data_IF_228811893706
#
_entry.id   IF_228811893706
#
_cell.length_a   1.000
_cell.length_b   1.000
_cell.length_c   1.000
_cell.angle_alpha   90.00
_cell.angle_beta   90.00
_cell.angle_gamma   90.00
#
_symmetry.space_group_name_H-M   'P 1'
#
loop_
_entity.id
_entity.type
_entity.pdbx_description
1 polymer ?
#
# COMPACT_ATOMS: atom_id res chain seq x y z
N UNK A 1 28.97 20.27 -2.62
CA UNK A 1 28.59 18.84 -1.86
C UNK A 1 27.42 18.84 -2.37
N UNK A 2 26.25 19.14 -2.11
CA UNK A 2 24.68 18.85 -2.68
C UNK A 2 24.30 18.23 -4.21
N UNK A 3 25.39 18.51 -4.86
CA UNK A 3 25.16 17.96 -6.24
C UNK A 3 25.69 16.75 -6.72
N UNK A 4 26.39 16.09 -5.49
CA UNK A 4 27.35 15.17 -5.52
C UNK A 4 26.48 14.55 -4.32
N UNK A 5 25.54 14.53 -3.50
CA UNK A 5 25.30 13.91 -2.95
C UNK A 5 23.60 13.35 -3.07
N UNK A 6 23.51 14.15 -4.20
CA UNK A 6 21.70 14.30 -4.86
C UNK A 6 22.41 13.49 -6.20
N UNK A 7 23.04 13.42 -6.92
CA UNK A 7 23.78 12.19 -7.79
C UNK A 7 24.03 10.57 -6.43
N UNK A 8 24.24 10.65 -5.74
CA UNK A 8 25.01 9.52 -5.17
C UNK A 8 23.36 8.79 -4.79
N UNK A 9 22.23 9.63 -4.63
CA UNK A 9 20.80 9.24 -3.93
C UNK A 9 20.50 8.45 -5.25
N UNK A 10 20.23 9.47 -6.43
CA UNK A 10 19.88 8.84 -7.70
C UNK A 10 20.48 7.41 -8.27
N UNK A 11 21.43 7.54 -8.37
CA UNK A 11 22.38 5.92 -8.51
C UNK A 11 21.97 5.01 -7.45
N UNK A 12 21.93 5.07 -6.32
CA UNK A 12 21.08 4.32 -5.00
C UNK A 12 19.93 4.25 -5.65
N UNK A 13 19.02 4.49 -6.07
CA UNK A 13 17.52 4.56 -6.16
C UNK A 13 17.67 3.96 -7.59
N UNK A 14 18.30 4.11 -8.56
CA UNK A 14 18.34 3.11 -10.02
C UNK A 14 18.36 2.10 -9.93
N UNK A 15 19.31 1.58 -8.76
CA UNK A 15 19.74 0.37 -8.55
C UNK A 15 18.24 -0.50 -7.78
N UNK A 16 17.51 0.08 -7.67
CA UNK A 16 15.93 -0.20 -7.02
C UNK A 16 14.98 -0.08 -7.98
N UNK A 17 14.78 1.44 -8.59
CA UNK A 17 13.61 1.14 -9.46
C UNK A 17 14.01 2.51 -10.51
N UNK A 18 14.20 2.12 -11.93
CA UNK A 18 14.33 2.50 -12.79
C UNK A 18 13.63 3.70 -12.91
N UNK A 19 11.91 3.32 -13.04
CA UNK A 19 11.45 4.76 -13.48
C UNK A 19 11.11 5.82 -12.75
N UNK A 20 11.23 5.72 -11.23
CA UNK A 20 11.88 6.83 -10.36
C UNK A 20 12.21 7.68 -10.27
N UNK A 21 13.81 6.56 -11.48
CA UNK A 21 15.11 7.86 -11.14
C UNK A 21 14.70 8.16 -12.48
N UNK A 22 14.18 8.45 -13.66
CA UNK A 22 13.99 8.66 -14.55
C UNK A 22 13.14 10.23 -14.61
N UNK A 23 12.12 10.36 -13.57
CA UNK A 23 11.95 11.50 -13.07
C UNK A 23 12.90 12.58 -12.58
N UNK A 24 14.11 12.31 -12.31
CA UNK A 24 15.19 13.17 -11.38
C UNK A 24 16.38 13.50 -12.22
N UNK A 25 16.42 12.98 -13.83
CA UNK A 25 17.42 13.13 -14.87
C UNK A 25 17.59 14.62 -14.75
N UNK A 26 16.36 15.35 -14.97
CA UNK A 26 16.38 17.23 -15.25
C UNK A 26 16.88 17.67 -14.39
N UNK A 27 16.50 17.06 -12.77
CA UNK A 27 17.06 17.62 -11.48
C UNK A 27 18.64 17.41 -11.44
N UNK A 28 19.37 16.78 -11.92
CA UNK A 28 20.08 15.86 -11.87
C UNK A 28 21.23 16.77 -13.25
N UNK A 29 20.76 16.85 -14.11
CA UNK A 29 21.41 17.68 -15.33
C UNK A 29 21.61 18.85 -15.35
N UNK A 30 20.23 19.79 -14.35
CA UNK A 30 20.43 21.20 -13.69
C UNK A 30 21.17 21.44 -13.09
N UNK A 31 21.27 20.75 -11.94
CA UNK A 31 22.69 20.43 -10.52
C UNK A 31 24.16 20.43 -11.23
N UNK A 32 24.31 19.30 -12.25
CA UNK A 32 25.29 19.38 -13.06
C UNK A 32 25.88 20.60 -13.53
N UNK A 33 24.80 21.35 -14.64
CA UNK A 33 24.92 22.32 -15.54
C UNK A 33 25.55 23.37 -14.51
N UNK A 34 24.81 23.84 -13.22
CA UNK A 34 25.21 24.92 -12.20
C UNK A 34 26.57 25.06 -11.58
N UNK A 35 26.90 23.50 -11.30
CA UNK A 35 28.10 22.87 -10.89
C UNK A 35 29.33 23.64 -12.01
N UNK A 36 29.36 23.06 -13.13
CA UNK A 36 30.32 23.25 -14.19
C UNK A 36 30.08 25.09 -14.52
N UNK A 37 29.54 25.60 -14.43
CA UNK A 37 29.17 27.15 -14.39
C UNK A 37 29.72 27.64 -13.22
N UNK A 38 29.57 27.43 -12.22
CA UNK A 38 30.19 28.06 -11.18
C UNK A 38 32.21 27.82 -10.91
N UNK A 39 31.89 26.56 -11.81
CA UNK A 39 33.99 25.43 -11.96
C UNK A 39 34.45 26.58 -12.66
N UNK A 40 34.14 27.17 -13.67
CA UNK A 40 34.77 27.80 -15.14
C UNK A 40 35.12 29.02 -14.87
N UNK A 41 36.43 29.70 -15.05
CA UNK A 41 36.89 30.71 -14.55
C UNK A 41 36.28 31.50 -15.95
N UNK A 42 35.88 33.15 -15.02
CA UNK A 42 34.93 34.04 -15.61
C UNK A 42 35.91 34.89 -16.55
N UNK A 43 35.85 35.73 -17.54
CA UNK A 43 36.31 36.78 -17.75
C UNK A 43 35.92 38.23 -16.92
N UNK A 44 37.31 38.55 -16.82
CA UNK A 44 37.13 40.00 -15.96
C UNK A 44 35.70 40.94 -16.84
N UNK A 45 35.33 41.70 -16.52
CA UNK A 45 34.32 41.91 -16.54
C UNK A 45 34.88 43.54 -17.52
N UNK A 46 34.67 43.92 -18.89
CA UNK A 46 35.15 44.71 -19.46
C UNK A 46 33.65 45.77 -19.28
N UNK A 47 33.44 46.75 -18.82
CA UNK A 47 32.89 47.41 -18.57
C UNK A 47 31.55 47.30 -17.67
N UNK A 48 31.77 47.59 -16.22
CA UNK A 48 30.85 48.56 -15.48
C UNK A 48 29.30 47.67 -15.35
N UNK A 49 28.57 46.92 -16.05
CA UNK A 49 27.43 46.40 -15.82
C UNK A 49 27.66 45.06 -15.62
N UNK A 50 28.34 44.43 -14.17
CA UNK A 50 28.67 43.05 -14.07
C UNK A 50 26.81 43.19 -13.30
N UNK A 51 25.66 42.60 -14.10
CA UNK A 51 24.86 42.06 -13.73
C UNK A 51 25.02 40.77 -14.16
N UNK A 52 25.86 40.04 -13.28
CA UNK A 52 25.96 38.92 -13.50
C UNK A 52 25.11 37.95 -12.45
N UNK A 53 23.78 37.56 -13.38
CA UNK A 53 22.62 37.12 -12.25
C UNK A 53 23.46 35.06 -11.97
N UNK A 54 23.80 35.07 -10.25
CA UNK A 54 23.91 34.01 -9.72
C UNK A 54 23.64 32.46 -10.68
N UNK A 55 24.25 31.68 -11.00
CA UNK A 55 23.31 30.75 -12.20
C UNK A 55 22.32 29.41 -11.00
N UNK A 56 22.73 29.87 -9.90
CA UNK A 56 21.94 29.53 -8.47
C UNK A 56 20.64 29.61 -8.36
N UNK A 57 20.31 30.95 -8.78
CA UNK A 57 19.11 31.94 -8.45
C UNK A 57 17.70 31.69 -9.00
N UNK A 58 17.75 30.58 -9.73
CA UNK A 58 16.30 30.07 -10.14
C UNK A 58 16.18 28.85 -9.53
N UNK A 59 17.18 28.25 -9.30
CA UNK A 59 16.76 27.16 -8.48
C UNK A 59 16.70 27.34 -7.09
N UNK A 60 17.11 28.14 -6.32
CA UNK A 60 16.78 29.02 -4.85
C UNK A 60 15.63 29.52 -4.68
N UNK A 61 15.00 30.22 -6.06
CA UNK A 61 13.10 30.96 -6.39
C UNK A 61 12.74 29.90 -6.17
N UNK A 62 12.62 28.35 -6.94
CA UNK A 62 11.85 27.60 -7.10
C UNK A 62 12.01 26.77 -5.85
N UNK A 63 12.92 26.37 -5.43
CA UNK A 63 12.54 25.86 -3.77
C UNK A 63 12.49 26.47 -2.97
N UNK A 64 11.87 27.61 -2.29
CA UNK A 64 11.35 29.10 -1.64
C UNK A 64 9.86 28.75 -2.10
N UNK A 65 9.83 28.56 -3.35
CA UNK A 65 8.56 28.56 -3.69
C UNK A 65 7.58 27.23 -3.27
N UNK A 66 8.52 25.78 -3.30
CA UNK A 66 8.27 24.61 -2.94
C UNK A 66 7.89 24.70 -1.57
N UNK A 67 9.35 25.03 -0.98
CA UNK A 67 8.65 25.31 0.50
C UNK A 67 7.59 26.37 0.98
N UNK A 68 7.08 27.02 0.69
CA UNK A 68 6.10 27.71 0.92
C UNK A 68 4.86 27.00 0.94
N UNK A 69 4.92 26.19 -0.37
CA UNK A 69 3.58 25.82 -0.97
C UNK A 69 3.49 24.20 -0.11
N UNK A 70 4.73 23.72 0.73
CA UNK A 70 4.58 22.32 1.28
C UNK A 70 4.28 22.96 2.66
N UNK A 71 4.65 24.06 3.43
CA UNK A 71 4.04 24.64 4.47
C UNK A 71 2.21 24.51 4.00
N UNK A 72 2.10 25.21 3.24
CA UNK A 72 0.68 26.01 3.29
C UNK A 72 -0.11 24.18 3.31
N UNK A 73 0.57 23.40 2.54
CA UNK A 73 0.15 22.03 2.19
C UNK A 73 -0.50 21.32 3.73
N UNK A 74 0.66 21.29 4.53
CA UNK A 74 0.88 21.05 5.68
C UNK A 74 0.05 21.31 6.31
N UNK A 75 -0.39 22.72 6.60
CA UNK A 75 -1.44 23.48 7.18
C UNK A 75 -2.65 23.09 6.97
N UNK A 76 -3.01 22.73 5.97
CA UNK A 76 -4.29 22.40 5.29
C UNK A 76 -4.68 20.80 5.84
N UNK A 77 -3.44 20.16 5.89
CA UNK A 77 -3.84 18.68 5.76
C UNK A 77 -4.46 18.87 7.69
N UNK A 78 -3.69 19.25 8.48
CA UNK A 78 -4.13 19.36 9.83
C UNK A 78 -5.66 20.18 10.00
N UNK A 79 -5.96 20.79 9.02
CA UNK A 79 -7.01 21.22 9.17
C UNK A 79 -8.06 20.44 8.97
N UNK A 80 -7.87 19.58 7.97
CA UNK A 80 -8.20 18.54 7.26
C UNK A 80 -8.63 17.38 8.61
N UNK A 81 -7.40 17.12 8.95
CA UNK A 81 -6.92 16.27 9.97
C UNK A 81 -8.64 17.00 11.17
N UNK A 82 -8.55 17.81 11.61
CA UNK A 82 -9.13 18.33 12.75
C UNK A 82 -11.10 18.51 12.38
N UNK A 83 -10.93 18.96 11.26
CA UNK A 83 -12.37 18.69 10.58
C UNK A 83 -13.14 17.28 10.76
N UNK A 84 -12.10 16.58 9.93
CA UNK A 84 -12.34 14.51 10.39
C UNK A 84 -12.93 14.28 11.83
N UNK A 85 -12.29 14.86 12.60
CA UNK A 85 -12.85 14.49 13.94
C UNK A 85 -14.19 15.15 14.75
N UNK A 86 -14.40 16.29 13.71
CA UNK A 86 -16.15 17.23 13.94
C UNK A 86 -16.93 16.31 13.44
N UNK A 87 -18.12 15.49 14.19
CA UNK A 87 -18.80 14.96 14.02
C UNK A 87 -20.24 15.65 14.29
N UNK A 88 -21.39 16.16 12.77
CA UNK A 88 -22.13 16.96 12.85
C UNK A 88 -23.14 16.35 14.17
N UNK A 89 -23.91 17.26 14.62
CA UNK A 89 -25.01 17.41 15.68
C UNK A 89 -25.98 17.55 14.61
N UNK A 90 -27.09 16.40 14.71
CA UNK A 90 -28.63 16.22 14.37
C UNK A 90 -28.81 15.85 12.91
N UNK A 91 -29.90 15.28 12.79
CA UNK A 91 -30.68 14.78 11.95
C UNK A 91 -30.26 15.22 10.60
N UNK A 92 -29.33 15.59 9.51
CA UNK A 92 -29.34 15.69 8.28
C UNK A 92 -30.11 14.47 7.17
N UNK A 93 -30.51 13.80 8.14
CA UNK A 93 -31.79 12.57 7.38
C UNK A 93 -32.88 13.14 7.32
N UNK A 94 -33.62 13.33 6.09
CA UNK A 94 -34.92 13.32 5.19
C UNK A 94 -35.48 14.90 5.84
N UNK A 95 -34.93 16.33 5.72
CA UNK A 95 -36.18 16.88 5.28
C UNK A 95 -36.29 16.61 3.76
N UNK A 96 -37.07 15.58 3.44
CA UNK A 96 -37.63 15.18 2.14
C UNK A 96 -37.75 17.08 1.32
N UNK A 97 -36.75 16.66 0.31
CA UNK A 97 -36.55 18.15 -0.63
C UNK A 97 -37.96 18.44 -0.57
N UNK A 98 -38.92 19.71 -0.32
CA UNK A 98 -40.37 20.08 -0.52
C UNK A 98 -40.03 20.23 -1.80
N UNK A 99 -41.03 19.68 -2.38
CA UNK A 99 -41.00 19.69 -4.06
C UNK A 99 -41.18 20.39 -4.18
N UNK A 100 -40.00 21.60 -4.54
CA UNK A 100 -39.97 23.03 -4.78
C UNK A 100 -40.30 23.15 -6.34
N UNK A 101 -41.43 23.41 -6.51
CA UNK A 101 -42.08 23.63 -7.56
C UNK A 101 -41.41 24.82 -8.22
N UNK A 102 -40.17 25.34 -8.53
CA UNK A 102 -39.50 26.67 -8.46
C UNK A 102 -38.72 26.11 -9.77
N UNK A 103 -38.65 24.80 -11.08
CA UNK A 103 -38.25 25.15 -11.55
C UNK A 103 -37.89 26.10 -13.21
N UNK A 104 -38.57 27.40 -12.86
CA UNK A 104 -38.65 28.47 -12.94
C UNK A 104 -38.00 29.61 -12.80
N UNK A 105 -37.40 29.67 -11.85
CA UNK A 105 -36.58 30.10 -10.96
C UNK A 105 -34.62 30.29 -11.69
N UNK A 106 -34.42 31.76 -12.15
CA UNK A 106 -33.13 31.47 -13.08
C UNK A 106 -31.78 31.02 -12.10
N UNK A 107 -32.06 31.27 -10.63
CA UNK A 107 -31.29 30.85 -9.39
C UNK A 107 -31.16 29.33 -9.09
N UNK A 108 -31.86 28.57 -9.58
CA UNK A 108 -32.43 27.25 -9.39
C UNK A 108 -31.75 26.68 -11.02
N UNK A 109 -30.82 27.39 -11.58
CA UNK A 109 -30.35 26.14 -12.73
C UNK A 109 -29.21 25.35 -12.46
N UNK A 110 -29.09 24.04 -12.11
CA UNK A 110 -27.77 23.42 -11.79
C UNK A 110 -26.89 23.50 -12.75
N UNK A 111 -25.93 23.86 -12.70
CA UNK A 111 -24.56 24.50 -13.41
C UNK A 111 -23.83 22.92 -13.69
N UNK A 112 -23.14 22.69 -14.60
CA UNK A 112 -22.24 21.75 -15.35
C UNK A 112 -21.47 21.56 -14.15
N UNK A 113 -21.11 22.54 -13.19
CA UNK A 113 -20.44 22.46 -12.26
C UNK A 113 -20.94 21.30 -11.01
N UNK A 114 -22.09 21.77 -10.56
CA UNK A 114 -23.06 21.19 -10.15
C UNK A 114 -23.36 19.56 -10.33
N UNK A 115 -23.30 18.93 -11.67
CA UNK A 115 -23.28 18.25 -12.27
C UNK A 115 -22.47 17.44 -11.73
N UNK A 116 -21.10 17.90 -12.24
CA UNK A 116 -19.30 17.48 -11.44
C UNK A 116 -19.53 17.16 -10.28
N UNK A 117 -19.92 17.83 -9.28
CA UNK A 117 -19.97 17.38 -7.68
C UNK A 117 -20.72 16.43 -7.28
N UNK A 118 -21.69 16.10 -8.33
CA UNK A 118 -22.93 15.39 -7.78
C UNK A 118 -22.09 13.58 -8.31
N UNK A 119 -22.02 13.93 -9.70
CA UNK A 119 -20.81 12.54 -10.30
C UNK A 119 -19.68 11.82 -9.52
N UNK A 120 -18.98 13.30 -8.41
CA UNK A 120 -17.97 13.01 -7.74
C UNK A 120 -18.26 12.40 -6.39
N UNK A 121 -19.28 12.87 -5.94
CA UNK A 121 -19.96 12.24 -4.54
C UNK A 121 -20.48 11.06 -4.87
N UNK A 122 -20.93 10.46 -6.09
CA UNK A 122 -21.14 9.02 -6.48
C UNK A 122 -19.89 8.14 -6.90
N UNK A 123 -18.88 8.51 -7.37
CA UNK A 123 -17.79 8.07 -7.13
C UNK A 123 -17.14 7.84 -5.92
N UNK A 124 -16.99 9.02 -5.12
CA UNK A 124 -16.87 8.78 -4.02
C UNK A 124 -16.93 7.74 -2.56
N UNK A 125 -18.37 8.12 -2.50
CA UNK A 125 -19.48 7.34 -1.83
C UNK A 125 -18.91 5.49 -2.84
N UNK A 126 -18.57 5.15 -3.88
CA UNK A 126 -18.98 3.89 -4.54
C UNK A 126 -18.16 3.08 -3.93
N UNK A 127 -19.05 1.78 -2.94
CA UNK A 127 -18.27 1.15 -1.86
C UNK A 127 -17.21 0.63 -2.94
N UNK A 128 -15.59 1.02 -2.62
CA UNK A 128 -14.43 0.44 -3.02
C UNK A 128 -14.61 -1.24 -2.66
N UNK A 129 -14.99 -1.91 -4.08
CA UNK A 129 -14.68 -3.04 -4.03
C UNK A 129 -14.10 -3.47 -4.06
N UNK A 130 -12.63 -4.05 -2.61
CA UNK A 130 -11.90 -4.71 -2.55
C UNK A 130 -12.62 -5.80 -3.46
N UNK A 131 -11.74 -5.83 -4.18
CA UNK A 131 -11.41 -7.26 -5.20
C UNK A 131 -10.40 -7.94 -4.30
N UNK A 132 -10.47 -8.46 -2.83
CA UNK A 132 -9.98 -9.85 -2.98
C UNK A 132 -10.25 -10.86 -3.49
N UNK A 133 -9.14 -10.75 -4.67
CA UNK A 133 -8.89 -11.89 -5.39
C UNK A 133 -8.90 -12.81 -4.19
N UNK A 134 -9.70 -13.55 -3.49
CA UNK A 134 -9.75 -14.88 -3.00
C UNK A 134 -8.88 -16.08 -3.98
N UNK A 135 -7.68 -15.79 -3.78
CA UNK A 135 -6.88 -16.66 -4.49
C UNK A 135 -7.43 -18.36 -3.73
N UNK A 136 -8.18 -18.93 -4.43
CA UNK A 136 -8.56 -20.41 -3.79
C UNK A 136 -7.35 -21.00 -2.99
N UNK A 137 -7.46 -21.09 -2.05
CA UNK A 137 -6.14 -22.05 -1.47
C UNK A 137 -5.92 -22.92 -2.43
N UNK A 138 -4.66 -23.70 -2.86
CA UNK A 138 -4.57 -24.36 -4.08
C UNK A 138 -5.27 -25.94 -3.26
N UNK A 139 -5.43 -26.15 -2.32
CA UNK A 139 -5.85 -27.15 -1.68
C UNK A 139 -6.87 -26.97 -0.72
N UNK A 140 -7.81 -27.72 -0.67
CA UNK A 140 -8.42 -27.62 0.12
C UNK A 140 -8.55 -28.57 1.39
N UNK A 141 -9.56 -28.22 2.46
CA UNK A 141 -9.03 -29.23 3.98
C UNK A 141 -9.43 -30.81 3.74
N UNK A 142 -10.37 -31.42 2.77
CA UNK A 142 -10.68 -32.37 2.38
C UNK A 142 -9.38 -32.97 1.88
N UNK A 143 -8.58 -32.70 0.55
CA UNK A 143 -7.49 -32.72 0.09
C UNK A 143 -6.47 -33.55 0.98
N UNK A 144 -6.18 -32.42 1.91
CA UNK A 144 -5.18 -32.54 3.17
C UNK A 144 -5.40 -33.63 4.25
N UNK A 145 -6.61 -33.91 4.47
CA UNK A 145 -7.36 -34.66 5.58
C UNK A 145 -6.94 -36.32 4.90
N UNK A 146 -7.34 -36.35 3.58
CA UNK A 146 -6.97 -37.92 2.43
C UNK A 146 -5.82 -38.18 2.82
N UNK A 147 -4.71 -37.00 2.23
CA UNK A 147 -3.05 -36.82 1.98
C UNK A 147 -2.95 -37.43 3.44
N UNK A 148 -3.10 -37.03 4.59
CA UNK A 148 -3.11 -37.26 6.02
C UNK A 148 -3.40 -38.65 6.34
N UNK A 149 -4.19 -38.80 5.86
CA UNK A 149 -4.89 -40.55 6.21
C UNK A 149 -4.30 -41.88 5.52
N UNK A 150 -3.55 -41.43 4.51
CA UNK A 150 -2.62 -42.02 3.19
C UNK A 150 -1.41 -42.69 3.96
N UNK A 151 -0.93 -41.31 4.64
CA UNK A 151 0.55 -41.51 5.16
C UNK A 151 0.33 -41.69 6.19
N UNK A 152 -0.79 -42.19 7.19
CA UNK A 152 -1.18 -43.16 8.54
C UNK A 152 -1.39 -44.45 7.87
N UNK A 153 -1.83 -44.68 6.93
CA UNK A 153 -2.16 -45.75 6.39
C UNK A 153 -0.59 -46.75 6.11
N UNK A 154 0.35 -45.79 5.27
CA UNK A 154 1.62 -46.27 5.15
C UNK A 154 2.12 -46.66 6.59
N UNK A 155 2.49 -45.87 7.62
CA UNK A 155 3.03 -45.85 9.02
C UNK A 155 2.51 -45.53 9.71
N UNK A 156 2.90 -46.28 10.27
CA UNK A 156 1.53 -46.92 12.23
C UNK A 156 1.57 -44.98 13.17
N UNK A 157 3.03 -44.01 12.64
CA UNK A 157 3.38 -42.94 13.40
C UNK A 157 3.81 -42.11 12.41
N UNK A 158 3.31 -41.20 12.67
CA UNK A 158 3.93 -39.71 12.11
C UNK A 158 3.99 -38.78 12.86
N UNK A 159 5.27 -38.15 12.69
CA UNK A 159 5.17 -36.53 13.77
C UNK A 159 4.96 -35.85 12.73
N UNK A 160 4.36 -34.53 13.34
CA UNK A 160 3.58 -33.78 13.27
C UNK A 160 4.40 -32.77 12.31
N UNK A 161 5.47 -32.33 12.42
CA UNK A 161 6.82 -31.85 11.92
C UNK A 161 6.83 -32.19 10.67
N UNK A 162 6.82 -33.55 10.33
CA UNK A 162 6.82 -33.91 9.09
C UNK A 162 5.74 -34.18 8.07
N UNK A 163 4.44 -33.32 8.88
CA UNK A 163 3.78 -33.14 7.56
C UNK A 163 4.11 -32.06 6.85
N UNK A 164 5.08 -31.13 7.90
CA UNK A 164 4.84 -29.53 7.03
C UNK A 164 6.40 -29.54 6.41
N UNK A 165 7.12 -30.82 6.26
CA UNK A 165 8.16 -30.51 5.82
C UNK A 165 8.21 -30.05 4.14
N UNK A 166 7.84 -30.91 3.52
CA UNK A 166 7.40 -30.69 2.22
C UNK A 166 6.53 -29.59 1.78
N UNK A 167 6.01 -28.56 3.05
CA UNK A 167 4.85 -27.50 2.54
C UNK A 167 5.67 -26.33 2.73
N UNK A 168 6.04 -25.51 0.96
CA UNK A 168 6.71 -23.87 1.03
C UNK A 168 5.65 -23.28 1.14
N UNK A 169 4.77 -23.40 0.59
CA UNK A 169 3.44 -22.20 1.08
C UNK A 169 2.75 -22.09 2.54
N UNK A 170 2.81 -20.65 2.77
CA UNK A 170 2.60 -20.11 4.07
C UNK A 170 0.19 -20.87 4.60
N UNK A 171 -0.01 -20.22 3.41
CA UNK A 171 -1.78 -20.76 3.30
C UNK A 171 -1.64 -22.72 3.02
N UNK A 172 -1.23 -23.03 2.44
CA UNK A 172 -1.09 -24.74 2.25
C UNK A 172 -0.73 -25.47 4.04
N UNK A 173 0.14 -24.97 4.68
CA UNK A 173 0.62 -25.01 5.77
C UNK A 173 -0.73 -24.55 6.86
N UNK A 174 -1.55 -23.54 6.71
CA UNK A 174 -2.56 -23.29 7.62
C UNK A 174 -4.06 -24.50 7.20
N UNK A 175 -3.86 -24.58 6.00
CA UNK A 175 -4.93 -25.75 5.60
C UNK A 175 -4.92 -27.26 5.82
N UNK A 176 -3.21 -27.77 6.27
CA UNK A 176 -3.02 -28.66 6.18
C UNK A 176 -3.23 -28.91 7.94
N UNK A 177 -3.03 -27.89 8.48
CA UNK A 177 -3.29 -27.55 10.32
C UNK A 177 -4.98 -28.11 10.22
N UNK A 178 -5.49 -26.95 9.70
CA UNK A 178 -6.69 -27.35 9.66
C UNK A 178 -7.28 -28.80 9.51
N UNK A 179 -6.72 -29.24 8.62
CA UNK A 179 -7.44 -30.53 8.41
C UNK A 179 -7.09 -32.16 9.28
N UNK A 180 -6.04 -31.52 10.01
CA UNK A 180 -5.44 -32.35 11.31
C UNK A 180 -6.33 -31.66 12.51
N UNK A 181 -6.78 -30.81 12.56
CA UNK A 181 -7.66 -30.37 13.80
C UNK A 181 -9.13 -30.60 13.40
N UNK A 182 -9.67 -30.86 11.90
CA UNK A 182 -10.71 -31.81 11.31
C UNK A 182 -10.73 -32.88 11.99
N UNK A 183 -9.80 -34.40 11.56
CA UNK A 183 -9.63 -35.23 11.60
C UNK A 183 -9.35 -35.60 13.27
N UNK A 184 -9.19 -34.46 13.89
CA UNK A 184 -9.10 -35.03 15.66
C UNK A 184 -10.57 -34.59 16.39
N UNK A 185 -11.40 -33.49 15.72
CA UNK A 185 -12.77 -33.69 15.84
C UNK A 185 -13.47 -35.06 15.44
N UNK A 186 -13.30 -35.03 14.39
CA UNK A 186 -14.24 -36.49 13.74
C UNK A 186 -13.54 -37.46 14.46
N UNK A 187 -12.77 -37.83 14.99
CA UNK A 187 -11.71 -39.13 15.98
C UNK A 187 -11.34 -40.10 15.41
N UNK A 188 -10.86 -40.00 13.76
CA UNK A 188 -10.00 -40.38 12.97
C UNK A 188 -8.54 -40.32 13.35
N UNK A 189 -7.96 -39.28 13.90
CA UNK A 189 -6.51 -40.05 14.16
C UNK A 189 -6.53 -39.16 16.39
N UNK A 190 -5.57 -39.95 16.43
CA UNK A 190 -5.35 -40.05 18.09
C UNK A 190 -3.79 -38.78 18.28
N UNK A 191 -3.58 -37.81 18.98
CA UNK A 191 -2.31 -36.81 19.33
C UNK A 191 -2.02 -37.38 20.63
N UNK A 192 -0.71 -38.48 19.98
CA UNK A 192 0.08 -38.42 21.70
C UNK A 192 1.75 -37.78 21.79
N UNK A 193 1.63 -36.73 22.64
CA UNK A 193 2.91 -35.91 23.55
C UNK A 193 4.00 -37.16 23.63
N UNK A 194 4.85 -37.31 23.13
CA UNK A 194 5.60 -37.38 23.89
C UNK A 194 7.20 -36.33 24.38
N UNK A 195 7.60 -36.66 25.58
CA UNK A 195 8.49 -35.66 26.54
C UNK A 195 9.67 -35.12 25.44
N UNK A 196 8.85 -33.98 25.07
CA UNK A 196 9.70 -32.96 24.22
C UNK A 196 8.79 -31.32 24.11
N UNK A 197 8.68 -30.37 23.98
CA UNK A 197 8.15 -29.17 23.68
C UNK A 197 7.59 -28.72 22.65
N UNK A 198 7.86 -29.56 21.32
CA UNK A 198 7.72 -28.55 19.99
C UNK A 198 7.28 -30.03 18.95
N UNK A 199 7.09 -31.07 19.23
CA UNK A 199 6.17 -32.17 18.36
C UNK A 199 5.43 -33.41 18.85
N UNK A 200 4.65 -33.82 18.14
CA UNK A 200 3.24 -34.33 18.60
C UNK A 200 3.90 -35.42 17.27
N UNK A 201 3.03 -37.01 18.30
CA UNK A 201 2.82 -38.06 17.58
C UNK A 201 1.16 -38.36 17.02
N UNK A 202 0.92 -38.57 15.63
CA UNK A 202 0.09 -38.69 14.85
C UNK A 202 -0.30 -40.58 14.58
N UNK A 203 -1.48 -40.87 15.36
CA UNK A 203 -1.46 -42.37 14.80
C UNK A 203 -2.95 -42.43 14.70
N UNK A 204 -3.01 -43.15 13.70
CA UNK A 204 -4.45 -43.34 13.15
C UNK A 204 -5.27 -43.97 14.19
N UNK A 205 -6.63 -43.32 14.91
CA UNK A 205 -7.55 -44.80 15.59
C UNK A 205 -7.95 -45.75 14.95
N UNK A 206 -7.75 -46.86 15.65
CA UNK A 206 -8.54 -48.11 15.22
C UNK A 206 -9.76 -47.96 15.62
N UNK A 207 -10.72 -47.95 14.88
CA UNK A 207 -12.66 -48.30 15.49
C UNK A 207 -12.59 -49.45 15.77
N UNK A 208 -12.48 -49.58 17.38
CA UNK A 208 -12.87 -50.49 18.17
C UNK A 208 -14.28 -50.22 17.89
N UNK A 209 -15.01 -51.88 17.04
CA UNK A 209 -16.82 -51.59 17.78
C UNK A 209 -16.92 -51.81 18.82
#
# INVERSE_FOLDING_TARGET
>A
KITGDFIAYIHAMQRLNLEVAAEFIYMASMLMSIKARMLLPRPEPDDGHADEFDPRTELVQRLLEYKRLKEGASELEQLGIDRSRMFPRGVFEALEPEVIDEMDEPVNRPTLYHLMLAYQSVIDNMPKTRTQSVSDAPVTIEEQSALIMTRLEQRVQVSFTSLFEELREAIVIVVTFLAVLELCRNNKISVIVKEGVNDFWISQRESSD
#
